data_IF_954680631997
#
_entry.id   IF_954680631997
#
_cell.length_a   1.000
_cell.length_b   1.000
_cell.length_c   1.000
_cell.angle_alpha   90.00
_cell.angle_beta   90.00
_cell.angle_gamma   90.00
#
_symmetry.space_group_name_H-M   'P 1'
#
loop_
_entity.id
_entity.type
_entity.pdbx_description
1 polymer ?
#
# COMPACT_ATOMS: atom_id res chain seq x y z
N UNK A 1 -10.21 -10.63 17.44
CA UNK A 1 -9.72 -10.36 15.82
C UNK A 1 -9.87 -8.94 15.26
N UNK A 2 -9.42 -8.38 15.67
CA UNK A 2 -10.14 -6.81 14.69
C UNK A 2 -8.59 -6.11 14.34
N UNK A 3 -6.83 -6.66 13.98
CA UNK A 3 -5.87 -5.74 14.03
C UNK A 3 -6.12 -5.95 11.72
N UNK A 4 -7.06 -6.72 11.30
CA UNK A 4 -6.31 -6.52 9.87
C UNK A 4 -7.60 -5.18 9.69
N UNK A 5 -8.59 -5.28 9.39
CA UNK A 5 -9.52 -3.71 9.36
C UNK A 5 -8.59 -2.37 9.72
N UNK A 6 -8.15 -2.45 10.81
CA UNK A 6 -7.35 -1.11 11.69
C UNK A 6 -6.02 -1.18 10.70
N UNK A 7 -5.04 -2.06 10.50
CA UNK A 7 -4.08 -2.35 9.88
C UNK A 7 -4.42 -1.98 8.42
N UNK A 8 -5.55 -2.05 7.78
CA UNK A 8 -6.10 -1.68 6.04
C UNK A 8 -6.39 -0.03 6.78
N UNK A 9 -7.13 0.31 7.36
CA UNK A 9 -7.22 2.21 7.47
C UNK A 9 -6.29 2.65 7.93
N UNK A 10 -5.00 2.24 8.41
CA UNK A 10 -3.98 2.76 8.22
C UNK A 10 -3.27 3.45 7.20
N UNK A 11 -3.51 1.94 6.15
CA UNK A 11 -2.94 2.51 4.61
C UNK A 11 -3.30 3.33 4.10
N UNK A 12 -4.85 3.38 4.25
CA UNK A 12 -5.72 4.15 3.46
C UNK A 12 -5.57 5.78 4.35
N UNK A 13 -5.45 5.78 5.52
CA UNK A 13 -4.73 7.15 5.47
C UNK A 13 -3.32 7.73 5.18
N UNK A 14 -2.63 6.44 4.86
CA UNK A 14 -1.11 7.09 4.75
C UNK A 14 -1.37 6.98 3.28
N UNK A 15 -1.71 6.62 2.18
CA UNK A 15 -2.25 7.08 0.89
C UNK A 15 -3.43 7.94 0.71
N UNK A 16 -3.97 8.56 1.89
CA UNK A 16 -4.41 9.87 1.85
C UNK A 16 -3.23 10.93 1.63
N UNK A 17 -2.62 10.73 2.64
CA UNK A 17 -1.47 11.84 3.25
C UNK A 17 -0.60 12.20 1.84
N UNK A 18 -0.05 10.66 1.82
CA UNK A 18 0.75 10.51 0.32
C UNK A 18 0.50 11.62 -0.72
N UNK A 19 -1.05 11.25 -1.11
CA UNK A 19 -1.71 11.87 -2.35
C UNK A 19 -1.78 13.34 -2.20
N UNK A 20 -1.88 13.82 -0.80
CA UNK A 20 -2.43 15.15 -0.77
C UNK A 20 -0.68 16.09 -1.08
N UNK A 21 0.24 15.32 -0.14
CA UNK A 21 1.74 16.26 -0.21
C UNK A 21 2.82 15.24 -1.31
N UNK A 22 2.28 14.15 -1.46
CA UNK A 22 3.80 14.42 -2.79
C UNK A 22 3.79 15.05 -4.24
N UNK A 23 5.43 15.17 -4.39
CA UNK A 23 5.54 15.63 -5.67
C UNK A 23 5.13 14.72 -6.69
N UNK A 24 5.01 15.51 -8.33
CA UNK A 24 4.86 14.57 -8.70
C UNK A 24 6.21 13.72 -9.13
N UNK A 25 5.63 12.46 -9.65
CA UNK A 25 7.10 11.57 -9.86
C UNK A 25 7.42 10.25 -8.62
N UNK A 26 6.83 10.82 -7.02
CA UNK A 26 7.06 10.17 -5.85
C UNK A 26 6.71 9.12 -5.91
N UNK A 27 7.16 8.64 -4.36
CA UNK A 27 7.12 7.21 -4.55
C UNK A 27 6.48 7.05 -2.65
N UNK A 28 5.35 6.27 -2.46
CA UNK A 28 4.70 5.31 -1.96
C UNK A 28 5.25 4.29 -1.32
N UNK A 29 5.20 3.66 0.10
CA UNK A 29 5.43 2.45 0.74
C UNK A 29 4.74 2.06 1.41
N UNK A 30 3.96 0.84 1.60
CA UNK A 30 3.05 0.66 2.39
C UNK A 30 3.32 -1.13 3.00
N UNK A 31 3.79 -0.92 4.48
CA UNK A 31 3.30 -2.75 4.72
C UNK A 31 1.75 -2.88 4.84
N UNK A 32 1.55 -3.64 3.94
CA UNK A 32 -0.28 -4.29 3.77
C UNK A 32 -0.20 -5.75 4.14
N UNK A 33 -1.21 -6.40 4.88
CA UNK A 33 -2.17 -7.83 4.42
C UNK A 33 -2.81 -7.74 3.44
N UNK A 34 -2.45 -9.34 3.22
CA UNK A 34 -3.19 -9.73 1.78
C UNK A 34 -4.71 -10.42 2.92
N UNK A 35 -5.94 -9.69 2.45
CA UNK A 35 -7.15 -10.14 2.81
C UNK A 35 -8.08 -9.02 2.56
N UNK A 36 -9.33 -9.05 3.71
CA UNK A 36 -10.11 -7.31 3.74
C UNK A 36 -9.81 -6.64 3.22
N UNK A 37 -10.14 -5.77 2.52
CA UNK A 37 -10.06 -4.56 2.10
C UNK A 37 -8.70 -4.36 1.01
N UNK A 38 -7.96 -4.93 0.95
CA UNK A 38 -6.51 -5.02 0.01
C UNK A 38 -6.78 -4.96 -1.19
N UNK A 39 -7.80 -5.38 -1.69
CA UNK A 39 -8.17 -5.43 -3.54
C UNK A 39 -8.46 -3.98 -3.88
N UNK A 40 -9.74 -3.04 -3.16
CA UNK A 40 -10.08 -1.72 -3.09
C UNK A 40 -9.14 -1.22 -3.03
N UNK A 41 -8.46 -1.01 -1.83
CA UNK A 41 -6.96 0.00 -1.57
C UNK A 41 -5.69 -0.24 -2.75
N UNK A 42 -5.52 -1.39 -3.01
CA UNK A 42 -4.42 -1.96 -4.47
C UNK A 42 -5.27 -1.48 -5.79
N UNK A 43 -6.32 -1.34 -6.05
CA UNK A 43 -6.95 -0.53 -7.02
C UNK A 43 -6.82 0.95 -6.54
N UNK A 44 -7.34 1.61 -5.73
CA UNK A 44 -6.71 3.17 -5.29
C UNK A 44 -5.62 3.59 -5.74
N UNK A 45 -4.35 2.76 -5.16
CA UNK A 45 -3.09 3.47 -5.60
C UNK A 45 -3.02 3.25 -6.78
N UNK A 46 -3.39 2.36 -7.59
CA UNK A 46 -2.82 1.80 -9.23
C UNK A 46 -3.65 3.17 -9.91
N UNK A 47 -4.88 4.08 -9.38
CA UNK A 47 -5.01 5.31 -9.82
C UNK A 47 -3.96 6.38 -9.94
N UNK A 48 -3.48 6.46 -8.81
CA UNK A 48 -2.50 7.95 -8.40
C UNK A 48 -1.26 7.47 -8.61
N UNK A 49 -0.71 6.13 -8.75
CA UNK A 49 0.69 5.79 -9.48
C UNK A 49 0.92 5.06 -10.69
N UNK A 50 1.97 5.55 -11.16
CA UNK A 50 2.52 4.90 -12.50
C UNK A 50 2.81 3.84 -12.50
N UNK A 51 3.45 2.98 -11.59
CA UNK A 51 4.05 2.17 -11.20
C UNK A 51 3.52 1.38 -9.67
N UNK A 52 2.78 0.42 -9.33
CA UNK A 52 2.46 -0.40 -8.64
C UNK A 52 3.16 -2.37 -8.31
N UNK A 53 3.91 -2.00 -7.58
CA UNK A 53 4.36 -3.60 -7.36
C UNK A 53 4.34 -4.14 -5.91
N UNK A 54 3.92 -5.45 -5.73
CA UNK A 54 4.36 -6.15 -4.53
C UNK A 54 5.10 -6.69 -4.39
N UNK A 55 6.21 -6.88 -2.99
CA UNK A 55 7.39 -7.45 -2.88
C UNK A 55 6.83 -7.99 -1.63
N UNK A 56 7.18 -9.21 -1.51
CA UNK A 56 7.72 -10.11 0.39
C UNK A 56 9.15 -10.14 0.20
N UNK A 57 9.48 -9.58 1.20
CA UNK A 57 11.00 -9.37 2.19
C UNK A 57 11.74 -10.78 2.16
N UNK A 58 12.61 -10.74 1.91
CA UNK A 58 13.02 -12.43 2.43
C UNK A 58 13.35 -12.72 3.64
N UNK A 59 13.21 -11.28 4.70
CA UNK A 59 13.36 -11.22 6.07
C UNK A 59 11.99 -11.56 7.00
N UNK A 60 10.69 -11.93 5.61
CA UNK A 60 9.42 -11.78 6.62
C UNK A 60 9.22 -13.33 6.44
N UNK A 61 8.28 -13.59 7.46
CA UNK A 61 8.22 -15.34 8.07
C UNK A 61 7.11 -15.98 6.75
N UNK A 62 7.56 -17.06 6.33
CA UNK A 62 7.00 -17.78 5.02
C UNK A 62 5.01 -17.46 5.16
N UNK A 63 4.99 -17.97 6.58
CA UNK A 63 3.53 -18.27 6.96
C UNK A 63 2.73 -16.88 6.78
N UNK A 64 3.57 -15.83 7.25
CA UNK A 64 2.90 -13.99 6.95
C UNK A 64 2.21 -14.06 5.96
N UNK A 65 1.10 -13.24 5.87
CA UNK A 65 0.43 -12.79 4.85
C UNK A 65 0.75 -11.16 4.23
N UNK A 66 1.65 -10.87 5.16
CA UNK A 66 2.50 -9.06 4.88
C UNK A 66 3.21 -9.09 3.48
N UNK A 67 2.82 -8.23 3.08
CA UNK A 67 3.83 -7.68 2.23
C UNK A 67 4.08 -6.40 2.17
N UNK A 68 4.92 -5.67 1.51
CA UNK A 68 5.13 -4.41 0.87
C UNK A 68 4.46 -3.97 -0.08
N UNK A 69 3.52 -2.87 -0.39
CA UNK A 69 3.31 -2.30 -1.97
C UNK A 69 4.57 -1.22 -1.70
N UNK A 70 4.48 -0.92 -3.36
CA UNK A 70 5.77 -0.18 -3.57
C UNK A 70 5.02 0.50 -4.89
N UNK A 71 4.44 1.84 -4.90
CA UNK A 71 4.07 2.49 -5.74
C UNK A 71 5.22 3.76 -6.09
N UNK A 72 5.60 4.40 -7.35
CA UNK A 72 6.22 5.04 -7.87
C UNK A 72 5.61 5.48 -9.11
N UNK A 73 6.45 7.09 -8.92
CA UNK A 73 5.76 7.92 -10.19
C UNK A 73 4.28 8.41 -9.79
N UNK A 74 3.85 9.10 -8.92
CA UNK A 74 2.50 9.61 -8.41
C UNK A 74 2.07 10.40 -9.60
N UNK A 75 1.15 10.31 -10.08
CA UNK A 75 0.44 10.75 -11.06
C UNK A 75 -0.39 12.22 -10.54
N UNK A 76 -0.13 13.45 -10.69
CA UNK A 76 -1.17 14.67 -10.86
C UNK A 76 -2.67 14.22 -11.33
#
# INVERSE_FOLDING_TARGET
>A
AVDQPRAMYLCELALYFAVEHLKPGGWFVSKVFQGEGFEPFLKEVRQHFGKVVMRKPKASRPKSREMYLVAGGFKL
#
